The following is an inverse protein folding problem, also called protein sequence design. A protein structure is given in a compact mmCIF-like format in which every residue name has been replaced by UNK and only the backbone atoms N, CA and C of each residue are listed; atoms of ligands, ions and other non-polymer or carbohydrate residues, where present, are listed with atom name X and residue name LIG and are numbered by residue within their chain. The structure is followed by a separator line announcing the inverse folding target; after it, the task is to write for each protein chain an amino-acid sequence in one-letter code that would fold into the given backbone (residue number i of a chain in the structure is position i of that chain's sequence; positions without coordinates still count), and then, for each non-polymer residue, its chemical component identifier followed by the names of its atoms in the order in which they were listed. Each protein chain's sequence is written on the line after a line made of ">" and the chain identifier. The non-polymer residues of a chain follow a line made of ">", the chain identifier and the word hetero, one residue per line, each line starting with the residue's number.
data_IF_761964784618
#
_entry.id   IF_761964784618
#
_cell.length_a   1.000
_cell.length_b   1.000
_cell.length_c   1.000
_cell.angle_alpha   90.00
_cell.angle_beta   90.00
_cell.angle_gamma   90.00
#
_symmetry.space_group_name_H-M   'P 1'
#
loop_
_entity.id
_entity.type
_entity.pdbx_description
1 polymer ?
#
# COMPACT_ATOMS: atom_id res chain seq x y z
N UNK A 1 23.01 -9.00 9.20
CA UNK A 1 23.24 -10.42 8.35
C UNK A 1 21.79 -11.06 8.23
N UNK A 2 21.12 -11.04 7.00
CA UNK A 2 19.70 -11.36 7.30
C UNK A 2 19.82 -12.76 6.77
N UNK A 3 19.21 -13.46 8.09
CA UNK A 3 18.86 -15.08 8.48
C UNK A 3 18.48 -15.61 6.78
N UNK A 4 19.65 -16.36 6.91
CA UNK A 4 19.22 -16.94 5.12
C UNK A 4 17.92 -17.98 5.71
N UNK A 5 17.15 -18.42 6.44
CA UNK A 5 16.00 -19.12 6.57
C UNK A 5 14.39 -18.00 6.55
N UNK A 6 14.73 -17.16 6.32
CA UNK A 6 13.46 -16.05 6.28
C UNK A 6 13.29 -15.75 4.56
N UNK A 7 12.38 -15.40 4.41
CA UNK A 7 11.76 -15.18 2.61
C UNK A 7 12.26 -13.76 2.39
N UNK A 8 13.16 -13.50 1.24
CA UNK A 8 13.12 -12.16 0.66
C UNK A 8 12.14 -11.46 0.42
N UNK A 9 11.77 -10.08 0.78
CA UNK A 9 10.76 -9.10 1.28
C UNK A 9 11.33 -8.01 0.14
N UNK A 10 10.57 -7.76 -0.15
CA UNK A 10 10.18 -6.69 -1.25
C UNK A 10 9.00 -5.87 -0.95
N UNK A 11 8.82 -4.44 -1.44
CA UNK A 11 7.83 -3.68 -0.95
C UNK A 11 7.04 -3.08 -2.41
N UNK A 12 6.35 -2.96 -2.50
CA UNK A 12 5.86 -1.77 -3.90
C UNK A 12 4.55 -0.74 -3.10
N UNK A 13 5.44 0.48 -3.28
CA UNK A 13 4.91 1.88 -2.56
C UNK A 13 3.78 2.23 -4.12
N UNK A 14 2.62 2.10 -3.97
CA UNK A 14 1.60 3.16 -5.27
C UNK A 14 1.25 4.12 -4.50
N UNK A 15 1.87 5.43 -5.58
CA UNK A 15 1.37 6.48 -5.42
C UNK A 15 1.04 7.60 -6.42
N UNK A 16 -0.05 6.81 -7.22
CA UNK A 16 -0.53 7.13 -8.62
C UNK A 16 -1.42 8.21 -8.54
N UNK A 17 -1.91 8.90 -7.51
CA UNK A 17 -3.70 8.94 -7.74
C UNK A 17 -3.34 10.45 -8.30
N UNK A 18 -4.22 11.03 -8.76
CA UNK A 18 -4.11 12.34 -9.26
C UNK A 18 -4.51 13.58 -8.11
N UNK A 19 -5.19 13.10 -7.04
CA UNK A 19 -5.75 14.09 -5.92
C UNK A 19 -6.39 15.48 -6.15
N UNK A 20 -7.87 14.56 -7.18
CA UNK A 20 -8.65 15.48 -7.59
C UNK A 20 -9.80 16.37 -6.28
N UNK A 21 -9.84 14.90 -5.41
CA UNK A 21 -10.47 15.23 -4.33
C UNK A 21 -9.66 16.53 -3.27
N UNK A 22 -8.43 16.62 -3.65
CA UNK A 22 -7.67 17.38 -2.04
C UNK A 22 -7.96 18.97 -3.00
N UNK A 23 -8.32 19.51 -3.76
CA UNK A 23 -8.54 21.29 -4.34
C UNK A 23 -7.33 21.54 -3.78
N UNK A 24 -5.70 20.56 -4.21
CA UNK A 24 -4.30 20.95 -3.99
C UNK A 24 -3.95 21.32 -5.22
N UNK A 25 -2.86 22.56 -5.38
CA UNK A 25 -2.02 22.21 -6.20
C UNK A 25 -1.24 21.37 -6.79
N UNK A 26 -0.95 20.50 -5.52
CA UNK A 26 0.11 19.43 -5.52
C UNK A 26 -0.81 18.14 -5.69
N UNK A 27 -0.18 16.91 -6.28
CA UNK A 27 -0.52 15.76 -6.34
C UNK A 27 -0.53 15.11 -4.61
N UNK A 28 -1.21 14.66 -3.59
CA UNK A 28 -1.69 14.50 -2.52
C UNK A 28 -0.55 13.85 -1.73
N UNK A 29 0.53 12.86 -2.50
CA UNK A 29 1.80 12.06 -1.95
C UNK A 29 2.15 13.02 -1.89
N UNK A 30 2.61 14.37 -2.18
CA UNK A 30 3.69 15.42 -2.09
C UNK A 30 3.24 16.42 -1.22
N UNK A 31 2.06 16.27 -0.82
CA UNK A 31 1.18 17.67 0.66
C UNK A 31 2.31 17.37 2.18
N UNK A 32 2.41 18.15 2.78
CA UNK A 32 3.16 18.05 3.89
C UNK A 32 2.43 17.59 4.64
N UNK A 33 3.17 16.69 5.53
CA UNK A 33 2.46 16.29 6.54
C UNK A 33 3.44 16.35 7.82
N UNK A 34 3.44 17.09 8.24
CA UNK A 34 4.55 17.69 9.67
C UNK A 34 6.10 18.06 9.03
N UNK A 35 5.62 19.03 7.99
CA UNK A 35 6.89 19.72 7.22
C UNK A 35 7.64 18.76 6.44
N UNK A 36 6.98 17.27 6.06
CA UNK A 36 7.65 15.80 4.74
C UNK A 36 6.53 15.93 4.25
N UNK A 37 7.03 15.34 3.11
CA UNK A 37 6.42 14.92 2.29
C UNK A 37 5.28 13.37 2.60
N UNK A 38 3.93 13.38 2.46
CA UNK A 38 3.39 12.29 2.66
C UNK A 38 4.36 10.83 2.47
N UNK A 39 4.56 10.54 0.85
CA UNK A 39 5.39 9.89 0.60
C UNK A 39 6.57 9.37 1.28
N UNK A 40 7.24 10.60 1.84
CA UNK A 40 8.52 10.26 3.02
C UNK A 40 8.14 9.38 3.86
N UNK A 41 7.10 9.92 4.77
CA UNK A 41 6.60 8.69 5.75
C UNK A 41 6.65 7.71 5.55
N UNK A 42 5.39 7.27 4.23
CA UNK A 42 5.42 5.92 3.97
C UNK A 42 6.59 5.11 3.08
N UNK A 43 7.48 5.81 2.90
CA UNK A 43 8.50 5.35 2.47
C UNK A 43 9.95 4.56 3.78
N UNK A 44 9.84 5.67 4.43
CA UNK A 44 10.53 5.50 5.97
C UNK A 44 9.52 4.44 6.45
N UNK A 45 8.51 3.69 6.65
CA UNK A 45 7.82 2.74 7.32
C UNK A 45 8.39 1.29 6.86
N UNK A 46 8.66 1.44 5.33
CA UNK A 46 8.96 0.18 4.78
C UNK A 46 10.78 0.05 4.80
N UNK A 47 11.22 1.01 5.08
CA UNK A 47 12.80 1.27 4.70
C UNK A 47 13.01 1.32 6.49
N UNK A 48 12.31 0.77 7.38
CA UNK A 48 12.96 0.32 8.67
C UNK A 48 13.61 -1.32 8.45
N UNK A 49 15.10 -0.68 9.23
CA UNK A 49 15.76 -1.95 9.59
C UNK A 49 15.47 -3.26 10.07
N UNK A 50 14.44 -3.43 10.99
CA UNK A 50 13.69 -4.28 11.63
C UNK A 50 13.14 -5.04 10.73
N UNK A 51 12.13 -4.19 9.46
CA UNK A 51 11.44 -5.76 8.61
C UNK A 51 12.34 -6.02 7.74
N UNK A 52 13.63 -5.85 7.45
CA UNK A 52 14.57 -6.62 6.54
C UNK A 52 13.88 -6.76 4.88
N UNK A 53 13.69 -5.36 4.16
CA UNK A 53 12.72 -5.23 3.33
C UNK A 53 14.03 -4.97 2.28
N UNK A 54 14.35 -5.94 1.62
CA UNK A 54 15.54 -5.99 0.57
C UNK A 54 15.56 -5.04 -0.46
N UNK A 55 14.21 -4.76 -0.84
CA UNK A 55 13.99 -3.45 -1.72
C UNK A 55 12.83 -2.79 -1.87
N UNK A 56 13.07 -1.63 -1.84
CA UNK A 56 11.71 -0.74 -2.02
C UNK A 56 11.48 -0.16 -3.45
N UNK A 57 10.20 -0.38 -3.96
CA UNK A 57 10.12 0.11 -5.38
C UNK A 57 8.85 1.44 -5.15
N UNK A 58 9.30 2.38 -5.36
CA UNK A 58 7.94 3.79 -5.41
C UNK A 58 7.64 3.66 -7.05
N UNK A 59 6.06 3.55 -6.67
CA UNK A 59 5.50 3.72 -8.25
C UNK A 59 4.64 4.96 -8.48
N UNK A 60 5.53 5.75 -9.33
CA UNK A 60 4.39 7.01 -9.73
C UNK A 60 3.80 7.34 -10.87
N UNK A 61 3.39 8.62 -11.17
CA UNK A 61 2.64 8.83 -12.75
C UNK A 61 4.44 9.06 -12.94
N UNK A 62 4.38 9.32 -14.54
CA UNK A 62 5.91 9.59 -15.25
C UNK A 62 5.80 10.61 -14.98
N UNK A 63 5.17 12.15 -15.31
CA UNK A 63 5.19 13.67 -15.02
C UNK A 63 5.70 13.76 -13.72
N UNK A 64 5.69 12.86 -12.60
CA UNK A 64 6.16 13.03 -11.03
C UNK A 64 7.18 12.60 -10.85
N UNK A 65 8.26 11.89 -11.84
CA UNK A 65 9.20 10.70 -11.34
C UNK A 65 10.38 12.14 -11.01
N UNK A 66 10.55 13.07 -12.51
CA UNK A 66 11.13 14.15 -11.78
C UNK A 66 11.39 15.43 -10.78
N UNK A 67 9.86 15.37 -10.37
CA UNK A 67 9.41 16.04 -9.06
C UNK A 67 9.77 15.00 -7.81
N UNK A 68 9.51 14.15 -8.09
CA UNK A 68 10.45 13.29 -6.56
C UNK A 68 11.31 13.41 -6.56
N UNK A 69 12.07 13.36 -7.41
CA UNK A 69 13.66 13.43 -7.25
C UNK A 69 14.04 14.74 -7.36
N UNK A 70 13.72 15.63 -7.02
CA UNK A 70 14.07 17.05 -6.72
C UNK A 70 13.32 17.11 -5.32
N UNK A 71 12.49 16.77 -4.56
CA UNK A 71 11.98 16.38 -3.46
C UNK A 71 13.08 15.27 -2.68
N UNK A 72 13.65 14.79 -3.44
CA UNK A 72 14.23 13.85 -2.43
C UNK A 72 15.80 14.41 -2.24
N UNK A 73 16.21 15.41 -3.55
CA UNK A 73 17.27 16.47 -3.07
C UNK A 73 17.13 17.77 -2.17
N UNK A 74 15.85 17.97 -2.29
CA UNK A 74 15.93 19.12 -1.27
C UNK A 74 15.60 18.53 0.40
N UNK A 75 14.66 17.46 0.31
CA UNK A 75 15.06 16.67 1.81
C UNK A 75 15.88 16.14 2.27
N UNK A 76 17.11 16.01 1.28
CA UNK A 76 18.32 15.08 1.75
C UNK A 76 18.11 13.62 2.05
N UNK A 77 16.98 13.05 1.05
CA UNK A 77 16.49 11.76 1.60
C UNK A 77 17.27 10.50 0.72
N UNK A 78 18.06 10.04 1.76
CA UNK A 78 18.89 9.23 1.07
C UNK A 78 18.99 7.51 1.37
N UNK A 79 17.30 7.37 1.90
CA UNK A 79 16.94 5.74 1.64
C UNK A 79 16.53 5.48 0.83
N UNK A 80 17.35 4.20 0.48
CA UNK A 80 17.73 3.39 -1.40
C UNK A 80 16.06 2.90 -1.27
N UNK A 81 15.72 3.47 -2.65
CA UNK A 81 14.60 2.95 -3.37
C UNK A 81 14.40 3.10 -4.75
N UNK A 82 13.76 1.91 -5.65
CA UNK A 82 13.59 2.26 -7.36
C UNK A 82 12.38 2.55 -7.41
N UNK A 83 12.94 3.66 -8.41
CA UNK A 83 11.99 4.94 -8.94
C UNK A 83 11.50 4.05 -10.13
N UNK A 84 9.83 4.21 -10.06
CA UNK A 84 9.32 3.63 -11.45
C UNK A 84 8.21 4.29 -11.92
N UNK A 85 7.86 4.37 -13.32
CA UNK A 85 6.98 5.11 -14.17
C UNK A 85 5.37 4.16 -13.91
N UNK A 86 4.55 4.26 -13.11
CA UNK A 86 2.92 3.70 -12.94
C UNK A 86 2.50 3.78 -14.53
N UNK A 87 0.97 2.92 -14.63
CA UNK A 87 0.38 2.66 -15.77
C UNK A 87 -0.83 3.82 -15.81
N UNK A 88 -2.14 3.49 -16.25
CA UNK A 88 -3.03 4.48 -16.28
C UNK A 88 -3.95 4.20 -14.85
N UNK A 89 -3.92 2.88 -15.05
CA UNK A 89 -4.60 2.17 -13.39
C UNK A 89 -3.70 1.70 -12.40
N UNK A 90 -4.38 1.67 -11.36
CA UNK A 90 -3.32 1.35 -9.95
C UNK A 90 -3.22 0.07 -10.44
N UNK A 91 -4.18 -1.01 -11.14
CA UNK A 91 -3.21 -2.52 -11.89
C UNK A 91 -1.82 -2.06 -12.57
N UNK A 92 -2.26 -1.14 -13.32
CA UNK A 92 -1.26 -1.01 -14.16
C UNK A 92 0.39 -0.71 -13.37
N UNK A 93 0.10 0.21 -12.85
CA UNK A 93 0.92 0.30 -12.08
C UNK A 93 1.89 -0.31 -10.69
N UNK A 94 0.79 -1.52 -10.38
CA UNK A 94 1.40 -2.44 -9.74
C UNK A 94 2.26 -3.50 -10.32
N UNK A 95 1.64 -3.81 -11.88
CA UNK A 95 2.58 -4.56 -12.92
C UNK A 95 3.86 -3.77 -13.00
N UNK A 96 3.92 -2.87 -13.33
CA UNK A 96 4.87 -1.83 -13.33
C UNK A 96 6.05 -2.08 -12.41
N UNK A 97 5.71 -1.98 -11.08
CA UNK A 97 6.49 -2.34 -9.89
C UNK A 97 6.94 -3.65 -9.97
N UNK A 98 6.07 -4.77 -10.09
CA UNK A 98 6.38 -6.23 -10.19
C UNK A 98 7.28 -6.61 -11.09
N UNK A 99 7.60 -5.57 -11.76
CA UNK A 99 8.54 -5.94 -13.53
C UNK A 99 10.02 -5.20 -12.77
N UNK A 100 10.35 -4.61 -11.89
CA UNK A 100 11.20 -3.71 -11.30
C UNK A 100 11.75 -4.72 -10.15
N UNK A 101 11.09 -5.77 -10.07
CA UNK A 101 11.97 -6.63 -8.98
C UNK A 101 12.54 -7.73 -9.38
N UNK A 102 13.52 -8.39 -9.17
CA UNK A 102 14.18 -9.66 -9.37
C UNK A 102 13.45 -10.51 -9.79
N UNK A 103 14.11 -11.39 -11.14
CA UNK A 103 13.39 -12.13 -11.61
C UNK A 103 13.17 -13.63 -10.74
N UNK A 104 14.21 -14.02 -10.66
CA UNK A 104 14.54 -15.30 -9.53
C UNK A 104 14.67 -15.34 -8.49
N UNK A 105 13.65 -13.98 -7.87
CA UNK A 105 13.13 -14.24 -6.11
C UNK A 105 11.89 -15.39 -5.93
N UNK A 106 12.35 -16.99 -5.93
CA UNK A 106 11.52 -17.97 -5.59
C UNK A 106 11.46 -18.07 -3.97
N UNK A 107 10.13 -17.79 -3.62
CA UNK A 107 9.77 -17.68 -1.88
C UNK A 107 9.73 -16.59 -1.59
N UNK A 108 10.14 -15.28 -2.55
CA UNK A 108 10.05 -14.36 -2.04
C UNK A 108 8.85 -13.32 -2.07
N UNK A 109 8.34 -12.63 -1.25
CA UNK A 109 7.46 -11.70 -0.19
C UNK A 109 7.29 -10.64 -0.76
N UNK A 110 6.14 -9.70 -1.33
CA UNK A 110 6.20 -8.21 -1.39
C UNK A 110 4.89 -8.27 -1.34
N UNK A 111 5.31 -6.97 -0.28
CA UNK A 111 3.64 -5.98 0.39
C UNK A 111 3.52 -4.91 -0.92
N UNK A 112 2.39 -4.71 -1.55
CA UNK A 112 1.58 -3.65 -1.99
C UNK A 112 1.27 -2.72 -1.16
N UNK A 113 1.60 -1.77 -1.13
CA UNK A 113 1.15 -0.40 0.29
C UNK A 113 0.64 0.72 -0.95
N UNK A 114 -0.51 1.45 -0.04
CA UNK A 114 -0.67 2.63 -0.66
C UNK A 114 0.50 3.96 -0.24
N UNK A 115 0.93 4.49 -1.42
CA UNK A 115 1.92 5.40 -0.07
C UNK A 115 1.51 6.74 -0.30
N UNK A 116 -0.06 7.11 -0.08
CA UNK A 116 -1.00 7.79 0.96
C UNK A 116 -0.98 7.39 2.14
N UNK A 117 -0.36 6.75 2.89
CA UNK A 117 -0.95 5.52 3.95
C UNK A 117 0.15 5.52 5.10
N UNK A 118 1.15 7.15 5.51
CA UNK A 118 1.87 7.75 6.13
C UNK A 118 1.97 6.79 7.36
N UNK A 119 0.94 6.43 8.37
CA UNK A 119 0.55 6.11 9.33
C UNK A 119 0.57 4.58 9.85
N UNK A 120 0.78 3.47 8.44
CA UNK A 120 1.11 2.16 9.44
C UNK A 120 1.88 2.31 9.81
N UNK A 121 2.12 1.10 11.15
CA UNK A 121 3.25 0.44 11.92
C UNK A 121 3.36 -0.55 11.44
N UNK A 122 4.57 -0.63 12.13
CA UNK A 122 5.64 -1.64 11.77
C UNK A 122 5.32 -3.04 12.25
N UNK A 123 4.38 -3.08 13.48
CA UNK A 123 3.91 -4.47 13.80
C UNK A 123 2.98 -4.81 12.68
N UNK A 124 1.78 -3.79 12.07
CA UNK A 124 1.22 -4.28 10.71
C UNK A 124 1.55 -4.53 9.56
N UNK A 125 3.04 -3.89 9.33
CA UNK A 125 3.97 -4.39 8.22
C UNK A 125 3.83 -5.81 8.65
N UNK A 126 4.53 -6.29 9.68
CA UNK A 126 5.50 -7.73 10.09
C UNK A 126 4.34 -8.29 10.17
N UNK A 127 2.70 -8.09 10.30
CA UNK A 127 2.02 -9.49 10.36
C UNK A 127 1.47 -9.85 8.94
N UNK A 128 1.49 -8.33 8.72
CA UNK A 128 1.34 -9.34 6.85
C UNK A 128 2.30 -9.47 6.04
N UNK A 129 3.98 -9.46 6.29
CA UNK A 129 4.56 -10.37 6.32
C UNK A 129 4.35 -11.98 6.10
N UNK A 130 4.72 -12.09 7.81
CA UNK A 130 4.15 -13.28 8.36
C UNK A 130 3.26 -14.03 7.99
N UNK A 131 2.18 -13.42 8.07
CA UNK A 131 0.55 -13.78 7.33
C UNK A 131 0.98 -14.64 5.82
N UNK A 132 1.41 -13.64 4.80
CA UNK A 132 1.75 -14.13 3.51
C UNK A 132 2.61 -15.09 3.54
N UNK A 133 3.84 -15.16 4.81
CA UNK A 133 4.86 -16.78 4.78
C UNK A 133 3.77 -17.59 4.83
N UNK A 134 3.20 -17.55 6.12
CA UNK A 134 2.26 -18.96 6.26
C UNK A 134 1.15 -19.13 5.01
N UNK A 135 0.47 -18.21 4.55
CA UNK A 135 -0.84 -18.35 3.78
C UNK A 135 -0.46 -18.69 2.72
N UNK A 136 0.56 -17.66 1.92
CA UNK A 136 0.48 -17.51 0.51
C UNK A 136 0.09 -15.58 -0.19
N UNK A 137 -0.94 -15.00 1.06
CA UNK A 137 -1.73 -14.33 0.61
C UNK A 137 -1.96 -13.33 1.97
N UNK A 138 -2.11 -12.19 1.85
CA UNK A 138 -2.19 -11.43 3.19
C UNK A 138 -2.79 -9.99 3.18
N UNK A 139 -3.80 -9.15 3.46
CA UNK A 139 -4.34 -8.13 3.95
C UNK A 139 -4.52 -7.60 4.95
N UNK A 140 -4.32 -6.83 5.42
CA UNK A 140 -4.56 -6.20 6.22
C UNK A 140 -6.76 -5.48 6.25
N UNK A 141 -7.18 -5.29 7.83
CA UNK A 141 -8.03 -5.17 7.38
C UNK A 141 -9.14 -4.69 8.72
N UNK A 142 -9.64 -3.79 8.64
CA UNK A 142 -10.05 -3.62 10.18
C UNK A 142 -11.99 -3.40 9.95
N UNK A 143 -12.52 -4.07 11.32
CA UNK A 143 -14.15 -4.19 10.81
C UNK A 143 -14.56 -2.82 11.10
N UNK A 144 -15.89 -2.31 10.38
CA UNK A 144 -16.43 -1.25 10.28
C UNK A 144 -16.98 -0.90 11.54
N UNK A 145 -17.15 0.83 11.99
CA UNK A 145 -17.19 1.21 13.19
C UNK A 145 -18.80 1.59 12.83
N UNK A 146 -19.06 2.25 11.88
CA UNK A 146 -20.37 2.33 11.36
C UNK A 146 -21.46 1.36 11.09
N UNK A 147 -22.76 1.47 10.99
CA UNK A 147 -23.35 0.65 10.06
C UNK A 147 -23.69 0.29 9.25
N UNK A 148 -23.88 -0.82 8.15
CA UNK A 148 -23.20 -0.59 6.28
C UNK A 148 -25.05 -1.05 6.16
N UNK A 149 -25.31 -0.45 4.92
CA UNK A 149 -26.38 -1.06 4.41
C UNK A 149 -25.81 -0.70 2.78
N UNK A 150 -26.52 -2.18 2.50
CA UNK A 150 -26.16 -2.27 0.51
C UNK A 150 -27.63 -1.64 0.26
N UNK A 151 -27.26 -0.99 -1.19
CA UNK A 151 -27.91 -0.20 -1.98
C UNK A 151 -28.33 -1.31 -3.27
N UNK A 152 -29.95 -1.30 -3.05
CA UNK A 152 -30.68 -2.26 -4.22
C UNK A 152 -31.43 -0.89 -4.97
N UNK A 153 -31.74 -1.46 -5.69
CA UNK A 153 -33.00 -0.90 -6.87
C UNK A 153 -34.52 -0.05 -6.29
N UNK A 154 -34.60 -0.58 -5.42
CA UNK A 154 -35.97 -0.58 -4.30
C UNK A 154 -35.65 -0.33 -2.89
N UNK A 155 -34.59 0.57 -2.81
CA UNK A 155 -33.99 0.92 -1.45
C UNK A 155 -32.87 0.66 -1.31
N UNK A 156 -32.50 0.20 0.52
CA UNK A 156 -31.64 0.11 0.97
C UNK A 156 -32.08 -0.98 1.90
N UNK A 157 -31.00 -2.64 2.00
CA UNK A 157 -30.98 -3.62 3.20
C UNK A 157 -29.83 -3.19 4.18
N UNK A 158 -29.89 -3.57 5.47
CA UNK A 158 -29.07 -3.16 6.41
C UNK A 158 -27.83 -4.65 5.97
N UNK A 159 -26.21 -4.46 6.63
CA UNK A 159 -25.74 -5.79 6.41
C UNK A 159 -25.05 -5.93 7.52
N UNK A 160 -24.89 -7.26 8.35
CA UNK A 160 -23.85 -7.69 9.43
C UNK A 160 -22.55 -7.07 9.61
N UNK A 161 -22.34 -6.06 9.85
CA UNK A 161 -21.13 -5.59 10.16
C UNK A 161 -19.68 -6.30 11.40
N UNK A 162 -20.49 -7.25 11.05
CA UNK A 162 -19.19 -8.65 12.14
C UNK A 162 -18.81 -8.90 11.55
N UNK A 163 -19.59 -9.30 9.60
CA UNK A 163 -19.10 -10.10 8.69
C UNK A 163 -18.23 -9.27 7.91
N UNK A 164 -18.29 -7.80 7.65
CA UNK A 164 -17.73 -6.91 6.94
C UNK A 164 -16.00 -6.64 7.10
N UNK A 165 -15.00 -6.48 6.33
CA UNK A 165 -14.01 -6.15 6.48
C UNK A 165 -13.85 -4.53 5.41
N UNK A 166 -13.05 -3.34 6.25
CA UNK A 166 -12.31 -2.49 5.22
C UNK A 166 -11.50 -2.66 5.12
N UNK A 167 -11.08 -3.44 3.65
CA UNK A 167 -9.64 -3.58 3.40
C UNK A 167 -8.44 -1.99 3.80
N UNK A 168 -7.50 -2.57 3.81
CA UNK A 168 -6.54 -1.40 3.75
C UNK A 168 -5.20 -1.63 3.27
N UNK A 169 -3.89 -1.55 3.04
CA UNK A 169 -2.95 -2.27 2.67
C UNK A 169 -2.06 -1.74 4.10
N UNK A 170 -0.58 -2.87 4.02
CA UNK A 170 0.08 -3.71 3.13
C UNK A 170 -1.47 -4.65 2.89
N UNK A 171 -0.76 -5.23 1.51
CA UNK A 171 -1.42 -6.27 1.12
C UNK A 171 -0.04 -7.00 0.61
N UNK A 172 -0.31 -8.32 1.12
CA UNK A 172 1.02 -8.99 1.15
C UNK A 172 1.50 -10.44 0.66
N UNK A 173 1.80 -10.94 -0.36
CA UNK A 173 1.73 -11.84 -1.24
C UNK A 173 3.25 -12.60 -1.53
N UNK A 174 3.08 -14.11 -1.94
CA UNK A 174 4.16 -14.63 -2.75
C UNK A 174 4.12 -13.74 -3.59
N UNK A 175 5.58 -13.63 -4.38
CA UNK A 175 5.70 -12.86 -5.17
C UNK A 175 5.47 -14.16 -6.62
N UNK A 176 6.08 -15.66 -6.49
CA UNK A 176 5.00 -15.95 -7.69
C UNK A 176 3.65 -15.57 -7.85
N UNK A 177 3.01 -16.17 -6.95
CA UNK A 177 1.77 -16.02 -6.65
C UNK A 177 0.99 -14.60 -7.71
N UNK A 178 1.67 -13.51 -6.56
CA UNK A 178 0.97 -12.09 -7.29
C UNK A 178 1.57 -11.51 -8.47
N UNK A 179 2.57 -12.19 -9.55
CA UNK A 179 3.11 -12.20 -10.42
C UNK A 179 2.20 -12.83 -11.43
N UNK A 180 1.74 -14.17 -10.89
CA UNK A 180 0.61 -14.81 -11.92
C UNK A 180 -0.52 -14.37 -11.51
N UNK A 181 -0.99 -13.81 -11.23
CA UNK A 181 -2.39 -12.86 -11.05
C UNK A 181 -1.93 -11.83 -11.95
N UNK A 182 -1.52 -11.30 -11.73
CA UNK A 182 -1.38 -9.91 -12.59
C UNK A 182 -0.45 -10.20 -13.99
N UNK A 183 -0.41 -11.75 -14.62
CA UNK A 183 -0.73 -11.98 -15.75
C UNK A 183 -1.63 -11.91 -16.44
N UNK A 184 -3.14 -12.34 -15.78
CA UNK A 184 -4.07 -11.97 -16.22
C UNK A 184 -4.45 -10.73 -16.64
N UNK A 185 -6.00 -10.65 -17.52
CA UNK A 185 -6.40 -9.53 -17.75
C UNK A 185 -6.86 -8.78 -16.70
N UNK A 186 -6.63 -7.10 -16.71
CA UNK A 186 -7.30 -6.79 -15.85
C UNK A 186 -9.09 -6.28 -15.85
N UNK A 187 -9.53 -6.49 -15.03
CA UNK A 187 -10.93 -6.42 -14.80
C UNK A 187 -11.33 -5.37 -13.88
N UNK A 188 -12.61 -5.04 -14.56
CA UNK A 188 -13.40 -3.44 -13.86
C UNK A 188 -13.57 -3.63 -12.26
N UNK A 189 -13.88 -5.32 -11.45
CA UNK A 189 -13.88 -5.47 -10.42
C UNK A 189 -13.14 -5.73 -9.52
N UNK A 190 -11.89 -5.41 -10.04
CA UNK A 190 -10.58 -5.16 -9.10
C UNK A 190 -10.16 -3.79 -8.29
N UNK A 191 -10.36 -3.81 -7.36
CA UNK A 191 -10.61 -2.50 -6.39
C UNK A 191 -9.18 -2.59 -6.03
N UNK A 192 -8.75 -3.61 -5.50
CA UNK A 192 -7.43 -3.56 -4.76
C UNK A 192 -6.12 -5.18 -5.53
N UNK A 193 -5.47 -5.02 -4.68
CA UNK A 193 -4.32 -6.36 -4.99
C UNK A 193 -4.90 -7.84 -4.55
N UNK A 194 -5.89 -7.98 -3.50
CA UNK A 194 -6.37 -9.33 -3.00
C UNK A 194 -7.41 -9.45 -3.66
N UNK A 195 -7.80 -8.27 -4.54
CA UNK A 195 -9.53 -9.01 -5.37
C UNK A 195 -8.34 -9.38 -6.76
N UNK A 196 -7.58 -9.22 -6.91
CA UNK A 196 -6.74 -9.43 -8.04
C UNK A 196 -6.58 -11.17 -8.23
N UNK A 197 -6.01 -11.49 -6.65
CA UNK A 197 -5.54 -12.90 -6.10
C UNK A 197 -6.98 -13.99 -5.90
N UNK A 198 -7.30 -12.92 -4.92
CA UNK A 198 -8.97 -14.14 -4.89
C UNK A 198 -9.53 -15.04 -5.57
N UNK A 199 -9.29 -14.76 -7.15
CA UNK A 199 -9.96 -16.09 -7.72
C UNK A 199 -8.79 -17.63 -8.21
N UNK A 200 -7.33 -16.69 -7.94
CA UNK A 200 -6.68 -17.68 -7.65
C UNK A 200 -6.12 -18.47 -6.35
N UNK A 201 -5.97 -17.55 -5.54
CA UNK A 201 -6.28 -18.30 -3.81
C UNK A 201 -6.70 -17.32 -3.13
N UNK A 202 -7.19 -17.69 -1.57
CA UNK A 202 -7.66 -17.26 -0.55
C UNK A 202 -7.09 -16.47 0.08
N UNK A 203 -7.38 -14.93 0.33
CA UNK A 203 -6.63 -14.06 0.67
C UNK A 203 -6.61 -14.06 2.38
N UNK A 204 -6.02 -14.31 3.23
CA UNK A 204 -5.52 -14.16 4.50
C UNK A 204 -5.40 -12.50 5.57
N UNK A 205 -6.80 -12.39 6.36
CA UNK A 205 -7.05 -10.88 7.00
C UNK A 205 -6.34 -11.00 8.25
N UNK A 206 -5.46 -9.92 8.41
CA UNK A 206 -4.59 -9.57 8.97
C UNK A 206 -5.47 -8.37 10.07
N UNK A 207 -5.34 -8.10 11.54
CA UNK A 207 -5.46 -7.21 12.31
C UNK A 207 -5.15 -5.32 11.32
N UNK A 208 -5.77 -4.57 10.93
CA UNK A 208 -4.73 -3.43 10.43
C UNK A 208 -5.10 -2.63 11.88
N UNK A 209 -5.11 -1.19 11.55
CA UNK A 209 -4.99 -0.26 12.23
C UNK A 209 -5.72 0.96 11.81
N UNK A 210 -6.91 1.42 12.61
CA UNK A 210 -7.77 2.83 12.14
C UNK A 210 -7.00 3.93 11.60
N UNK A 211 -5.43 3.92 12.48
CA UNK A 211 -4.60 4.80 12.30
C UNK A 211 -3.89 4.96 10.50
N UNK A 212 -3.81 3.44 10.65
CA UNK A 212 -3.41 3.39 8.87
C UNK A 212 -4.48 3.94 7.98
N UNK A 213 -4.97 5.02 8.56
CA UNK A 213 -5.65 5.92 7.38
C UNK A 213 -5.26 6.03 5.83
N UNK A 214 -6.03 6.31 4.74
CA UNK A 214 -5.70 6.39 3.60
C UNK A 214 -5.93 8.22 3.39
N UNK A 215 -4.83 9.10 3.24
CA UNK A 215 -4.69 9.76 2.84
C UNK A 215 -5.85 10.52 1.50
N UNK A 216 -6.96 11.17 1.55
CA UNK A 216 -7.86 11.79 0.50
C UNK A 216 -7.94 12.85 0.18
N UNK A 217 -8.93 13.26 1.44
CA UNK A 217 -9.03 14.81 1.66
C UNK A 217 -8.76 15.78 2.60
N UNK A 218 -8.14 16.94 2.42
CA UNK A 218 -7.89 17.51 3.35
C UNK A 218 -7.86 17.02 4.81
N UNK A 219 -9.23 16.95 5.36
CA UNK A 219 -9.45 16.22 6.71
C UNK A 219 -8.55 15.23 7.29
N UNK A 220 -8.33 14.11 6.04
CA UNK A 220 -7.80 12.93 6.44
C UNK A 220 -6.47 13.15 6.87
N UNK A 221 -5.38 15.02 6.21
CA UNK A 221 -4.29 15.52 6.86
C UNK A 221 -4.27 15.78 7.89
N UNK A 222 -5.29 16.54 8.16
CA UNK A 222 -5.52 17.13 9.55
C UNK A 222 -5.22 16.04 10.72
N UNK A 223 -6.23 14.80 10.49
CA UNK A 223 -6.15 13.87 10.94
C UNK A 223 -5.12 13.41 11.32
N UNK A 224 -4.15 12.98 10.16
CA UNK A 224 -2.73 12.09 10.15
C UNK A 224 -2.05 12.74 11.36
N UNK A 225 -1.49 14.40 11.46
CA UNK A 225 -0.84 15.35 12.01
C UNK A 225 -1.47 15.68 13.15
N UNK A 226 -2.88 15.23 13.47
CA UNK A 226 -3.66 14.89 14.98
C UNK A 226 -2.53 13.63 16.08
N UNK A 227 -3.04 12.47 14.64
CA UNK A 227 -2.09 11.18 14.77
C UNK A 227 -0.83 11.28 15.41
N UNK A 228 0.12 11.86 14.54
CA UNK A 228 1.41 11.89 14.14
C UNK A 228 2.09 12.86 15.93
N UNK A 229 0.96 13.55 16.14
CA UNK A 229 1.37 14.28 17.18
C UNK A 229 1.27 13.73 18.83
N UNK A 230 0.08 12.66 19.60
CA UNK A 230 0.22 11.85 19.97
C UNK A 230 1.12 10.59 19.89
N UNK A 231 2.34 10.08 18.91
CA UNK A 231 3.02 9.14 19.05
C UNK A 231 4.41 9.69 19.57
N UNK A 232 4.63 10.77 19.75
CA UNK A 232 5.93 11.55 20.76
C UNK A 232 5.95 10.91 22.10
#
# INVERSE_FOLDING_TARGET
>A
MTDPSKPVRYAILVAGGTGQRMGADRPKQFLLLRGEPVLLHTLRRFAEPTLGVAQVVVVLPFDQLAYWQSICKKYNITLPHTLVAGGATRWASVKAGLAALPADAAGALVAVHDGVRPLVSTPVIEAAYQAAAAHGAAAAAVPPKDSVRLLGAAGSSPLDRRRLRLMQTPQTFDLALLRRAYRLPELPTFTDDASVVDDLHPVHLVEGDYRNLKITTPEDLLLAEALLAQAV
#
